data_IF_206283054171
#
_entry.id   IF_206283054171
#
_cell.length_a   1.000
_cell.length_b   1.000
_cell.length_c   1.000
_cell.angle_alpha   90.00
_cell.angle_beta   90.00
_cell.angle_gamma   90.00
#
_symmetry.space_group_name_H-M   'P 1'
#
loop_
_entity.id
_entity.type
_entity.pdbx_description
1 polymer ?
#
# COMPACT_ATOMS: atom_id res chain seq x y z
N UNK A 1 -16.55 -8.80 2.82
CA UNK A 1 -15.63 -8.03 3.15
C UNK A 1 -14.67 -8.26 3.51
N UNK A 2 -14.00 -8.01 2.49
CA UNK A 2 -12.06 -8.33 2.81
C UNK A 2 -11.81 -7.48 3.32
N UNK A 3 -10.65 -8.17 4.38
CA UNK A 3 -9.92 -6.43 5.03
C UNK A 3 -9.00 -5.97 4.21
N UNK A 4 -8.92 -4.55 4.19
CA UNK A 4 -8.25 -4.11 3.06
C UNK A 4 -6.58 -4.63 3.80
N UNK A 5 -6.33 -4.76 5.06
CA UNK A 5 -5.11 -5.54 5.16
C UNK A 5 -4.65 -7.00 4.21
N UNK A 6 -5.30 -7.57 4.25
CA UNK A 6 -5.55 -8.81 3.25
C UNK A 6 -5.57 -8.59 1.79
N UNK A 7 -5.35 -7.62 1.18
CA UNK A 7 -5.63 -7.22 0.31
C UNK A 7 -4.04 -6.67 -0.19
N UNK A 8 -3.36 -5.80 0.52
CA UNK A 8 -2.20 -5.27 0.18
C UNK A 8 -0.76 -6.74 0.38
N UNK A 9 -1.37 -7.25 1.50
CA UNK A 9 -0.48 -8.53 1.83
C UNK A 9 -0.07 -9.62 0.59
N UNK A 10 -1.67 -9.84 -0.20
CA UNK A 10 -1.59 -10.60 -1.46
C UNK A 10 -1.36 -10.09 -2.22
N UNK A 11 -1.44 -8.70 -2.27
CA UNK A 11 -0.31 -7.97 -4.04
C UNK A 11 1.33 -7.98 -3.67
N UNK A 12 1.70 -7.95 -2.51
CA UNK A 12 2.69 -8.11 -1.39
C UNK A 12 3.68 -9.62 -1.91
N UNK A 13 2.92 -10.48 -1.70
CA UNK A 13 3.03 -11.72 -1.95
C UNK A 13 3.24 -12.52 -3.17
N UNK A 14 2.67 -11.79 -4.54
CA UNK A 14 2.10 -11.81 -5.59
C UNK A 14 3.49 -11.13 -6.33
N UNK A 15 4.05 -10.11 -5.87
CA UNK A 15 4.99 -9.20 -6.57
C UNK A 15 6.27 -10.25 -6.04
N UNK A 16 6.20 -10.61 -4.91
CA UNK A 16 7.57 -11.86 -3.95
C UNK A 16 7.33 -12.72 -5.17
N UNK A 17 6.30 -13.67 -5.36
CA UNK A 17 6.48 -14.56 -5.95
C UNK A 17 7.06 -14.66 -7.77
N UNK A 18 6.20 -13.36 -8.01
CA UNK A 18 6.60 -13.32 -9.60
C UNK A 18 7.90 -12.67 -9.57
N UNK A 19 8.87 -11.93 -8.64
CA UNK A 19 10.06 -11.90 -8.74
C UNK A 19 10.99 -12.90 -8.38
N UNK A 20 10.54 -13.72 -7.63
CA UNK A 20 11.24 -14.79 -7.64
C UNK A 20 11.38 -15.81 -8.95
N UNK A 21 10.53 -16.32 -9.40
CA UNK A 21 10.45 -16.81 -11.10
C UNK A 21 10.87 -16.20 -11.72
N UNK A 22 10.86 -14.98 -11.98
CA UNK A 22 11.35 -13.73 -12.85
C UNK A 22 12.99 -13.68 -12.96
N UNK A 23 13.73 -14.09 -11.59
CA UNK A 23 14.82 -14.20 -10.97
C UNK A 23 15.61 -15.81 -11.67
N UNK A 24 14.43 -16.85 -11.38
CA UNK A 24 14.80 -18.14 -11.69
C UNK A 24 15.00 -18.34 -13.83
N UNK A 25 13.97 -17.57 -14.25
CA UNK A 25 14.13 -17.46 -15.88
C UNK A 25 15.28 -16.73 -16.25
N UNK A 26 15.38 -15.76 -15.41
CA UNK A 26 17.30 -14.37 -15.73
C UNK A 26 17.90 -15.45 -15.79
N UNK A 27 18.63 -16.52 -14.47
CA UNK A 27 19.37 -17.01 -14.22
C UNK A 27 20.07 -18.20 -15.46
N UNK A 28 18.99 -18.64 -15.93
CA UNK A 28 19.02 -19.69 -16.95
C UNK A 28 19.18 -18.98 -17.94
N UNK A 29 18.66 -17.79 -18.39
CA UNK A 29 18.55 -16.80 -20.02
C UNK A 29 20.17 -16.30 -19.98
N UNK A 30 20.60 -15.84 -19.03
CA UNK A 30 21.93 -15.25 -18.58
C UNK A 30 23.15 -16.05 -18.55
N UNK A 31 22.81 -17.45 -18.46
CA UNK A 31 24.15 -18.52 -18.60
C UNK A 31 23.91 -18.56 -19.98
N UNK A 32 23.36 -18.38 -21.08
CA UNK A 32 24.01 -18.32 -22.93
C UNK A 32 24.47 -17.27 -22.77
N UNK A 33 25.92 -17.56 -23.07
CA UNK A 33 27.19 -16.00 -23.53
C UNK A 33 26.72 -15.79 -25.19
N UNK A 34 26.84 -16.74 -25.92
CA UNK A 34 26.37 -16.48 -26.99
C UNK A 34 24.60 -16.79 -27.42
N UNK A 35 23.82 -15.75 -27.02
CA UNK A 35 22.60 -15.63 -26.65
C UNK A 35 22.25 -15.53 -28.68
N UNK A 36 21.24 -16.05 -29.07
CA UNK A 36 20.61 -15.57 -29.93
C UNK A 36 19.64 -14.53 -30.07
N UNK A 37 19.24 -13.78 -30.96
CA UNK A 37 17.89 -12.41 -30.65
C UNK A 37 17.46 -12.74 -29.61
N UNK A 38 16.36 -13.81 -30.41
CA UNK A 38 15.25 -14.40 -29.38
C UNK A 38 15.28 -14.28 -27.62
N UNK A 39 16.61 -14.78 -27.67
CA UNK A 39 16.78 -15.27 -26.02
C UNK A 39 17.08 -13.65 -25.62
N UNK A 40 18.03 -13.38 -26.14
CA UNK A 40 18.45 -11.69 -25.84
C UNK A 40 17.20 -10.62 -25.40
N UNK A 41 16.36 -10.54 -26.14
CA UNK A 41 15.18 -10.37 -26.31
C UNK A 41 14.40 -10.81 -25.15
N UNK A 42 13.94 -11.66 -24.67
CA UNK A 42 13.53 -12.53 -23.71
C UNK A 42 14.09 -11.73 -22.73
N UNK A 43 15.61 -11.72 -22.35
CA UNK A 43 16.34 -12.03 -21.58
C UNK A 43 15.69 -10.06 -20.79
N UNK A 44 16.01 -9.35 -21.63
CA UNK A 44 16.03 -7.81 -21.56
C UNK A 44 14.02 -7.66 -21.25
N UNK A 45 13.30 -8.47 -21.72
CA UNK A 45 12.00 -7.95 -21.01
C UNK A 45 12.38 -8.72 -20.00
N UNK A 46 12.81 -9.56 -19.32
CA UNK A 46 12.94 -10.26 -18.04
C UNK A 46 13.84 -9.13 -17.22
N UNK A 47 14.69 -8.73 -17.46
CA UNK A 47 15.51 -7.74 -16.91
C UNK A 47 14.16 -7.24 -16.50
N UNK A 48 13.78 -6.07 -17.35
CA UNK A 48 12.68 -5.08 -17.07
C UNK A 48 11.65 -5.14 -16.01
N UNK A 49 10.96 -6.46 -16.48
CA UNK A 49 9.90 -6.98 -15.31
C UNK A 49 10.71 -7.20 -14.15
N UNK A 50 11.40 -7.72 -14.01
CA UNK A 50 12.60 -8.05 -12.37
C UNK A 50 12.49 -6.41 -11.65
N UNK A 51 13.03 -4.95 -12.28
CA UNK A 51 13.19 -4.14 -12.72
C UNK A 51 11.60 -3.02 -11.61
N UNK A 52 10.56 -3.74 -12.30
CA UNK A 52 9.16 -3.15 -12.06
C UNK A 52 8.84 -3.94 -10.84
N UNK A 53 9.12 -4.98 -10.47
CA UNK A 53 8.46 -5.72 -9.97
C UNK A 53 9.39 -5.67 -8.31
N UNK A 54 10.52 -5.29 -8.51
CA UNK A 54 11.34 -4.41 -7.32
C UNK A 54 11.02 -3.37 -6.74
N UNK A 55 10.62 -2.34 -7.62
CA UNK A 55 10.04 -1.28 -7.56
C UNK A 55 8.84 -1.42 -6.64
N UNK A 56 8.16 -2.54 -6.90
CA UNK A 56 6.82 -2.36 -6.12
C UNK A 56 6.68 -3.33 -5.12
N UNK A 57 7.99 -4.00 -4.66
CA UNK A 57 8.71 -4.25 -3.87
C UNK A 57 8.45 -3.54 -2.64
N UNK A 58 8.97 -2.41 -2.74
CA UNK A 58 9.05 -1.30 -2.10
C UNK A 58 7.85 -0.21 -1.52
N UNK A 59 7.34 -0.99 -1.94
CA UNK A 59 5.54 -0.42 -1.69
C UNK A 59 5.47 -1.37 0.04
N UNK A 60 5.38 -0.61 1.07
CA UNK A 60 4.50 -0.69 1.91
C UNK A 60 2.98 -1.19 2.19
N UNK A 61 2.42 -2.34 3.04
CA UNK A 61 1.12 -2.60 3.32
C UNK A 61 -0.19 -1.10 3.20
N UNK A 62 0.85 -0.65 4.09
CA UNK A 62 -0.04 1.12 4.25
C UNK A 62 0.09 2.04 2.91
N UNK A 63 1.08 1.80 2.07
CA UNK A 63 0.80 2.89 1.02
C UNK A 63 -0.20 1.95 -0.27
N UNK A 64 -0.31 0.86 -0.13
CA UNK A 64 -0.92 0.13 -0.61
C UNK A 64 -2.61 0.25 -0.20
N UNK A 65 -3.21 0.31 1.05
CA UNK A 65 -3.84 0.90 1.43
C UNK A 65 -4.49 2.23 1.25
N UNK A 66 -3.32 3.06 1.15
CA UNK A 66 -3.79 4.48 0.45
C UNK A 66 -4.33 4.56 -1.04
N UNK A 67 -4.33 3.09 -1.80
CA UNK A 67 -4.98 3.26 -3.11
C UNK A 67 -6.41 3.17 -3.25
N UNK A 68 -7.10 3.45 -3.89
CA UNK A 68 -8.76 2.63 -4.12
C UNK A 68 -8.59 1.59 -3.86
N UNK A 69 -9.89 0.97 -3.71
CA UNK A 69 -9.71 -0.57 -3.78
C UNK A 69 -10.40 -0.99 -4.55
N UNK A 70 -10.93 -0.80 -5.65
CA UNK A 70 -10.63 -1.12 -6.86
C UNK A 70 -9.31 -1.02 -7.94
N UNK A 71 -8.41 -0.34 -7.61
CA UNK A 71 -7.20 -0.46 -8.19
C UNK A 71 -6.38 -1.46 -7.89
N UNK A 72 -6.59 -1.60 -6.19
CA UNK A 72 -5.52 -2.60 -5.87
C UNK A 72 -6.03 -3.85 -6.23
N UNK A 73 -7.68 -4.60 -6.10
CA UNK A 73 -8.52 -5.35 -6.85
C UNK A 73 -7.86 -5.83 -8.09
N UNK A 74 -8.10 -4.73 -9.29
CA UNK A 74 -7.20 -4.75 -10.47
C UNK A 74 -6.17 -5.14 -10.89
N UNK A 75 -5.09 -4.51 -9.50
CA UNK A 75 -3.85 -4.34 -9.57
C UNK A 75 -3.03 -6.38 -8.67
N UNK A 76 -4.08 -6.61 -8.16
CA UNK A 76 -3.68 -8.10 -7.17
C UNK A 76 -4.21 -8.96 -8.70
N UNK A 77 -4.97 -8.87 -9.53
CA UNK A 77 -5.46 -9.73 -10.56
C UNK A 77 -4.55 -9.59 -11.75
N UNK A 78 -4.22 -8.39 -12.19
CA UNK A 78 -2.96 -8.44 -12.82
C UNK A 78 -1.80 -9.12 -12.44
N UNK A 79 -1.48 -9.14 -11.34
CA UNK A 79 -0.12 -9.90 -10.30
C UNK A 79 -0.42 -11.22 -10.46
N UNK A 80 -1.17 -11.68 -10.09
CA UNK A 80 -2.25 -13.28 -10.17
C UNK A 80 -1.72 -13.59 -11.47
N UNK A 81 -2.07 -13.04 -12.73
CA UNK A 81 -2.18 -13.57 -14.21
C UNK A 81 -0.85 -13.23 -14.31
N UNK A 82 -0.13 -12.71 -14.20
CA UNK A 82 1.31 -12.39 -14.40
C UNK A 82 1.95 -13.79 -13.56
N UNK A 83 1.96 -13.65 -12.28
CA UNK A 83 2.65 -14.69 -11.50
C UNK A 83 2.09 -16.52 -12.08
N UNK A 84 0.93 -16.69 -12.55
CA UNK A 84 0.41 -17.49 -13.44
C UNK A 84 1.56 -17.87 -14.79
N UNK A 85 1.73 -16.67 -15.62
CA UNK A 85 2.13 -17.20 -16.40
C UNK A 85 3.83 -17.08 -16.56
N UNK A 86 4.47 -16.75 -15.63
CA UNK A 86 5.80 -16.27 -15.04
C UNK A 86 6.62 -17.95 -14.55
N UNK A 87 5.31 -18.23 -13.72
CA UNK A 87 5.55 -19.72 -13.07
C UNK A 87 5.93 -20.54 -13.74
N UNK A 88 4.70 -20.68 -14.98
CA UNK A 88 4.62 -21.62 -15.50
C UNK A 88 6.24 -21.38 -16.83
N UNK A 89 6.47 -20.49 -17.41
CA UNK A 89 7.88 -20.40 -17.81
C UNK A 89 8.98 -21.05 -16.83
N UNK A 90 8.52 -20.75 -15.89
CA UNK A 90 10.24 -20.83 -14.84
C UNK A 90 10.23 -22.22 -14.59
N UNK A 91 9.15 -23.23 -14.14
CA UNK A 91 8.97 -24.64 -14.07
C UNK A 91 9.39 -25.42 -15.19
N UNK A 92 9.20 -24.64 -16.81
CA UNK A 92 9.71 -25.48 -18.08
C UNK A 92 10.82 -25.03 -18.07
N UNK A 93 11.40 -24.23 -17.47
CA UNK A 93 13.03 -24.23 -17.82
C UNK A 93 13.71 -24.64 -16.30
N UNK A 94 13.07 -24.98 -15.72
CA UNK A 94 13.64 -25.33 -14.45
C UNK A 94 13.67 -27.22 -14.89
N UNK A 95 12.47 -27.78 -15.55
CA UNK A 95 12.98 -28.79 -15.77
C UNK A 95 13.63 -29.24 -16.81
N UNK A 96 13.99 -28.67 -17.12
CA UNK A 96 15.65 -29.20 -18.18
C UNK A 96 16.79 -28.67 -17.28
N UNK A 97 17.00 -27.77 -16.06
CA UNK A 97 18.20 -27.78 -15.12
C UNK A 97 18.73 -28.39 -14.26
N UNK A 98 17.95 -29.97 -14.22
CA UNK A 98 18.58 -31.00 -13.40
C UNK A 98 20.06 -31.37 -13.24
N UNK A 99 20.84 -31.01 -12.40
CA UNK A 99 22.17 -31.13 -12.74
C UNK A 99 23.06 -30.68 -12.89
N UNK A 100 24.44 -30.02 -12.05
CA UNK A 100 24.51 -29.10 -11.15
C UNK A 100 25.56 -27.75 -12.16
N UNK A 101 25.47 -26.93 -11.85
CA UNK A 101 26.77 -25.26 -11.75
C UNK A 101 27.81 -26.07 -12.49
N UNK A 102 27.72 -26.31 -13.67
CA UNK A 102 28.70 -26.62 -14.67
C UNK A 102 28.66 -25.06 -15.44
N UNK A 103 29.28 -24.14 -16.05
CA UNK A 103 29.41 -23.21 -16.97
C UNK A 103 29.03 -23.55 -18.18
N UNK A 104 28.46 -24.39 -18.32
CA UNK A 104 28.41 -24.93 -20.05
C UNK A 104 27.32 -24.28 -20.97
N UNK A 105 27.77 -23.01 -21.26
CA UNK A 105 27.09 -22.30 -22.03
C UNK A 105 26.08 -22.77 -23.07
N UNK A 106 26.87 -24.10 -23.83
CA UNK A 106 26.22 -24.51 -24.73
C UNK A 106 24.50 -25.10 -24.65
N UNK A 107 25.17 -25.90 -23.01
CA UNK A 107 24.15 -26.33 -22.66
C UNK A 107 22.89 -25.87 -22.30
N UNK A 108 23.09 -24.67 -21.72
CA UNK A 108 21.93 -23.62 -21.49
C UNK A 108 20.95 -23.32 -22.61
N UNK A 109 21.78 -22.54 -23.87
CA UNK A 109 21.03 -23.02 -24.90
C UNK A 109 20.34 -23.83 -25.52
N UNK A 110 20.70 -25.19 -25.42
CA UNK A 110 20.10 -26.51 -25.50
C UNK A 110 19.03 -26.16 -24.99
N UNK A 111 18.57 -25.98 -23.70
CA UNK A 111 17.81 -26.36 -22.71
C UNK A 111 16.39 -24.99 -22.78
N UNK A 112 17.28 -24.04 -22.85
CA UNK A 112 16.36 -23.02 -23.53
C UNK A 112 15.81 -23.44 -25.19
N UNK A 113 16.32 -23.97 -25.80
CA UNK A 113 15.42 -24.76 -27.10
C UNK A 113 14.76 -25.79 -27.09
N UNK A 114 15.20 -26.82 -26.10
CA UNK A 114 13.89 -27.53 -25.87
C UNK A 114 13.26 -27.21 -25.10
N UNK A 115 12.83 -25.93 -24.41
CA UNK A 115 11.61 -25.67 -23.97
C UNK A 115 10.59 -25.04 -24.62
N UNK A 116 11.49 -24.05 -25.68
CA UNK A 116 11.21 -23.35 -26.68
C UNK A 116 11.54 -23.16 -27.81
N UNK A 117 10.88 -23.21 -29.14
CA UNK A 117 11.14 -23.16 -30.26
C UNK A 117 10.97 -21.30 -30.43
N UNK A 118 11.56 -20.47 -31.96
CA UNK A 118 11.81 -19.47 -31.91
C UNK A 118 10.25 -18.84 -31.76
N UNK A 119 9.05 -19.33 -32.11
CA UNK A 119 7.85 -18.80 -32.62
C UNK A 119 7.60 -18.60 -30.95
N UNK A 120 7.83 -19.32 -30.22
CA UNK A 120 7.22 -19.79 -28.35
C UNK A 120 8.20 -18.34 -27.50
N UNK A 121 9.27 -17.89 -27.88
CA UNK A 121 10.35 -17.12 -27.82
C UNK A 121 9.68 -15.57 -28.10
N UNK A 122 9.43 -15.64 -29.13
CA UNK A 122 8.83 -14.44 -29.51
C UNK A 122 7.27 -13.93 -29.01
N UNK A 123 6.16 -14.75 -28.93
CA UNK A 123 5.41 -15.26 -28.26
C UNK A 123 5.26 -14.52 -26.34
N UNK A 124 6.50 -15.40 -26.24
CA UNK A 124 6.92 -14.99 -24.45
C UNK A 124 7.56 -13.58 -24.45
N UNK A 125 7.96 -13.51 -25.16
CA UNK A 125 8.69 -12.24 -25.13
C UNK A 125 7.66 -10.57 -25.27
N UNK A 126 6.23 -10.74 -26.30
CA UNK A 126 5.47 -9.96 -26.11
C UNK A 126 4.67 -9.87 -24.97
N UNK A 127 4.35 -11.36 -24.67
CA UNK A 127 3.46 -12.03 -22.95
C UNK A 127 4.32 -11.04 -22.27
N UNK A 128 5.49 -10.87 -21.65
CA UNK A 128 6.60 -10.14 -20.56
C UNK A 128 6.11 -8.92 -20.78
N UNK A 129 6.18 -8.55 -22.19
CA UNK A 129 6.28 -6.64 -22.30
C UNK A 129 4.69 -6.24 -21.87
N UNK A 130 3.73 -7.16 -22.77
CA UNK A 130 2.39 -6.73 -21.92
C UNK A 130 2.45 -6.86 -20.42
N UNK A 131 2.74 -7.64 -19.39
CA UNK A 131 2.04 -7.67 -18.42
C UNK A 131 3.30 -6.52 -17.50
N UNK A 132 4.69 -6.40 -18.00
CA UNK A 132 5.71 -5.37 -17.44
C UNK A 132 4.97 -4.09 -17.95
N UNK A 133 4.34 -3.90 -19.13
CA UNK A 133 3.69 -2.07 -19.08
C UNK A 133 2.30 -1.79 -18.29
N UNK A 134 1.81 -3.08 -18.12
CA UNK A 134 0.09 -3.22 -17.06
C UNK A 134 1.33 -2.83 -15.56
N UNK A 135 2.04 -3.37 -15.11
CA UNK A 135 3.33 -3.24 -14.08
C UNK A 135 3.21 -1.66 -13.62
N UNK A 136 4.20 -1.36 -15.04
CA UNK A 136 4.59 -0.23 -15.00
C UNK A 136 3.53 1.07 -14.77
N UNK A 137 2.28 0.39 -15.37
CA UNK A 137 1.56 1.74 -15.25
C UNK A 137 0.55 1.58 -14.00
N UNK A 138 0.82 0.52 -13.27
CA UNK A 138 0.18 0.55 -11.62
C UNK A 138 1.01 1.36 -10.89
N UNK A 139 1.60 0.87 -11.37
CA UNK A 139 3.67 1.58 -10.48
C UNK A 139 3.68 2.77 -10.37
N UNK A 140 3.01 3.29 -11.51
CA UNK A 140 3.36 5.13 -11.81
C UNK A 140 2.04 5.42 -11.13
N UNK A 141 0.74 4.69 -11.29
CA UNK A 141 -0.27 5.31 -10.43
C UNK A 141 -0.44 5.38 -8.99
N UNK A 142 0.45 3.92 -8.35
CA UNK A 142 0.51 4.36 -6.84
C UNK A 142 1.76 5.29 -6.50
N UNK A 143 2.65 5.70 -7.40
CA UNK A 143 3.98 6.50 -6.86
C UNK A 143 3.29 8.14 -6.96
N UNK A 144 2.08 8.52 -7.94
CA UNK A 144 1.41 9.96 -7.51
C UNK A 144 0.47 10.13 -6.75
N UNK A 145 -0.38 8.36 -6.59
CA UNK A 145 -1.26 8.57 -5.16
C UNK A 145 -0.35 8.75 -3.82
N UNK A 146 0.84 7.72 -3.63
CA UNK A 146 1.90 7.86 -2.65
C UNK A 146 2.28 9.70 -2.49
N UNK A 147 2.95 10.50 -3.36
CA UNK A 147 2.81 11.96 -3.15
C UNK A 147 2.16 12.72 -3.12
N UNK A 148 0.82 12.09 -3.90
CA UNK A 148 -0.21 12.98 -3.51
C UNK A 148 -0.66 13.17 -1.50
N UNK A 149 -0.78 11.98 -1.05
CA UNK A 149 -0.87 11.55 0.42
C UNK A 149 -0.18 11.96 1.12
N UNK A 150 1.42 12.17 1.00
CA UNK A 150 2.46 12.38 1.53
C UNK A 150 2.01 14.22 1.95
N UNK A 151 1.87 14.74 0.29
CA UNK A 151 1.27 16.20 0.19
C UNK A 151 0.20 16.57 0.84
N UNK A 152 -0.88 15.70 1.24
CA UNK A 152 -2.12 16.37 1.89
C UNK A 152 -1.43 16.41 3.72
N UNK A 153 -0.68 15.22 3.96
CA UNK A 153 -0.16 15.38 5.24
C UNK A 153 0.45 16.55 5.61
N UNK A 154 1.33 16.78 5.06
CA UNK A 154 2.60 17.78 5.43
C UNK A 154 1.50 19.41 5.49
N UNK A 155 0.28 19.40 4.60
CA UNK A 155 -0.47 20.37 4.63
C UNK A 155 -1.29 20.24 5.75
N UNK A 156 -2.03 19.17 5.98
CA UNK A 156 -2.41 19.28 7.26
C UNK A 156 -1.73 19.30 8.53
N UNK A 157 -0.25 18.93 8.28
CA UNK A 157 0.51 19.26 9.48
C UNK A 157 0.89 20.43 10.00
N UNK A 158 1.23 21.39 8.37
CA UNK A 158 1.46 22.75 8.95
C UNK A 158 0.13 23.67 9.52
N UNK A 159 -1.20 23.50 8.89
CA UNK A 159 -2.42 23.82 9.05
C UNK A 159 -2.41 23.29 10.86
N UNK A 160 -2.00 22.35 11.19
CA UNK A 160 -2.18 22.29 12.75
C UNK A 160 -1.13 22.90 13.48
N UNK A 161 0.00 23.07 12.96
CA UNK A 161 1.19 23.95 13.63
C UNK A 161 0.54 25.40 13.37
N UNK A 162 0.17 25.97 12.48
CA UNK A 162 -0.24 27.26 12.19
C UNK A 162 -1.32 27.47 13.83
N UNK A 163 -2.46 26.47 13.67
CA UNK A 163 -3.41 26.79 14.96
C UNK A 163 -2.59 26.60 16.68
N UNK A 164 -1.44 26.13 16.53
CA UNK A 164 -1.03 25.52 17.44
C UNK A 164 -0.30 27.33 17.99
N UNK A 165 0.39 27.96 17.14
CA UNK A 165 1.08 29.23 17.07
C UNK A 165 0.02 30.52 17.73
N UNK A 166 -0.98 30.32 16.87
CA UNK A 166 -2.17 30.89 17.04
C UNK A 166 -3.06 30.71 18.83
N UNK A 167 -2.65 30.22 19.47
CA UNK A 167 -2.96 29.50 20.84
C UNK A 167 -3.67 31.10 21.62
N UNK A 168 -3.47 32.26 21.03
CA UNK A 168 -4.18 33.33 21.34
C UNK A 168 -4.69 34.19 19.90
N UNK A 169 -6.04 33.60 19.64
CA UNK A 169 -6.59 34.19 18.68
C UNK A 169 -7.29 33.90 17.69
N UNK A 170 -7.61 32.13 17.13
CA UNK A 170 -8.48 31.82 16.58
C UNK A 170 -9.79 32.43 16.63
N UNK A 171 -10.06 33.25 15.61
CA UNK A 171 -11.61 33.89 16.13
C UNK A 171 -12.08 33.35 14.82
N UNK A 172 -13.43 32.56 15.61
CA UNK A 172 -14.42 32.17 14.74
C UNK A 172 -15.04 32.36 12.78
N UNK A 173 -14.26 33.91 12.61
CA UNK A 173 -14.66 34.33 11.31
C UNK A 173 -13.15 33.37 10.20
N UNK A 174 -12.16 33.06 10.66
CA UNK A 174 -11.34 32.01 9.74
C UNK A 174 -11.71 31.08 9.76
N UNK A 175 -12.53 30.28 11.09
CA UNK A 175 -13.04 28.74 10.78
C UNK A 175 -13.90 28.84 9.47
N UNK A 176 -14.72 29.96 9.82
CA UNK A 176 -15.97 30.05 8.82
C UNK A 176 -15.46 29.71 7.34
N UNK A 177 -14.02 30.74 7.27
CA UNK A 177 -13.57 31.01 6.04
C UNK A 177 -12.90 29.96 5.51
N UNK A 178 -12.06 29.12 6.46
CA UNK A 178 -11.91 27.74 5.49
C UNK A 178 -13.02 26.48 5.27
N UNK A 179 -14.05 26.63 5.73
CA UNK A 179 -14.95 25.65 5.70
C UNK A 179 -15.66 26.41 4.28
N UNK A 180 -16.02 27.68 4.35
CA UNK A 180 -16.94 28.25 2.91
C UNK A 180 -15.68 27.74 1.40
N UNK A 181 -14.22 28.04 1.75
CA UNK A 181 -13.38 27.75 0.71
C UNK A 181 -13.04 25.91 0.07
N UNK A 182 -13.64 25.07 0.93
CA UNK A 182 -13.82 23.86 0.64
C UNK A 182 -15.32 23.42 -0.08
N UNK A 183 -15.83 24.26 -0.49
CA UNK A 183 -17.23 24.04 -1.08
C UNK A 183 -17.21 24.11 -2.60
N UNK A 184 -16.16 23.16 -2.99
CA UNK A 184 -17.07 22.47 -4.11
C UNK A 184 -16.40 20.89 -3.84
N UNK A 185 -17.23 20.53 -3.84
CA UNK A 185 -17.42 18.96 -3.87
C UNK A 185 -18.65 17.95 -2.72
N UNK A 186 -19.68 17.70 -3.36
CA UNK A 186 -20.22 16.64 -2.58
C UNK A 186 -21.51 17.43 -2.39
N UNK A 187 -22.89 17.60 -2.53
CA UNK A 187 -24.27 17.64 -2.34
C UNK A 187 -24.76 16.32 -1.27
N UNK A 188 -24.98 16.93 -0.77
CA UNK A 188 -25.91 15.96 0.66
C UNK A 188 -26.63 17.02 1.60
N UNK A 189 -27.87 16.57 1.61
CA UNK A 189 -28.80 17.67 2.55
C UNK A 189 -28.75 17.83 3.77
N UNK A 190 -27.30 16.62 4.39
CA UNK A 190 -26.95 16.83 5.99
C UNK A 190 -26.13 17.97 6.46
N UNK A 191 -25.89 18.79 5.48
CA UNK A 191 -24.70 20.05 6.47
C UNK A 191 -25.60 20.85 7.25
N UNK A 192 -26.51 21.31 7.17
CA UNK A 192 -27.61 22.20 8.05
C UNK A 192 -27.42 22.02 9.41
N UNK A 193 -27.87 20.73 9.84
CA UNK A 193 -27.45 19.53 11.28
C UNK A 193 -26.43 19.69 11.59
N UNK A 194 -25.41 19.47 11.49
CA UNK A 194 -24.17 19.48 12.00
C UNK A 194 -23.49 21.13 12.03
N UNK A 195 -23.66 21.74 11.60
CA UNK A 195 -23.50 23.19 11.16
C UNK A 195 -24.25 23.76 12.32
N UNK A 196 -25.51 23.48 12.65
CA UNK A 196 -26.81 24.04 13.63
C UNK A 196 -26.28 23.08 15.02
N UNK A 197 -25.68 21.78 14.87
CA UNK A 197 -25.09 21.39 16.15
C UNK A 197 -24.02 21.76 16.48
N UNK A 198 -22.94 22.14 15.64
CA UNK A 198 -21.67 22.65 15.91
C UNK A 198 -21.90 24.62 16.98
N UNK A 199 -22.89 25.18 16.26
CA UNK A 199 -23.06 26.37 16.34
C UNK A 199 -23.94 26.14 18.02
N UNK A 200 -24.40 25.59 18.19
CA UNK A 200 -24.92 25.12 19.53
C UNK A 200 -24.12 24.54 21.08
N UNK A 201 -22.85 23.55 20.25
CA UNK A 201 -21.83 23.36 21.07
C UNK A 201 -20.84 24.42 21.57
N UNK A 202 -20.93 25.43 20.27
CA UNK A 202 -20.10 26.74 20.65
C UNK A 202 -20.78 27.46 21.39
N UNK A 203 -21.66 27.75 22.02
CA UNK A 203 -22.59 28.59 22.38
C UNK A 203 -22.64 28.18 23.95
N UNK A 204 -22.57 26.60 24.10
CA UNK A 204 -22.76 26.31 25.48
C UNK A 204 -21.80 26.21 26.42
N UNK A 205 -20.63 26.23 25.92
CA UNK A 205 -18.99 26.04 27.00
C UNK A 205 -18.38 27.42 26.93
N UNK A 206 -19.17 28.13 27.56
CA UNK A 206 -19.15 29.75 28.18
C UNK A 206 -18.87 29.83 29.58
N UNK A 207 -19.42 28.35 30.47
CA UNK A 207 -19.42 28.65 31.99
C UNK A 207 -17.74 28.70 32.77
N UNK A 208 -17.27 29.48 32.37
CA UNK A 208 -16.03 29.49 33.83
C UNK A 208 -15.97 28.64 34.78
N UNK A 209 -15.60 27.57 34.74
CA UNK A 209 -14.96 27.32 35.99
C UNK A 209 -13.70 27.91 36.83
N UNK A 210 -14.11 28.42 37.86
CA UNK A 210 -12.59 29.00 38.55
C UNK A 210 -12.33 28.14 39.09
N UNK A 211 -10.82 28.23 39.59
CA UNK A 211 -9.70 27.38 39.73
C UNK A 211 -9.95 26.68 41.06
N UNK A 212 -10.81 27.05 41.48
CA UNK A 212 -10.55 26.33 43.30
C UNK A 212 -11.35 25.14 43.75
N UNK A 213 -11.49 24.23 42.53
CA UNK A 213 -12.60 23.35 43.11
C UNK A 213 -11.58 21.80 42.66
N UNK A 214 -10.27 22.02 42.47
CA UNK A 214 -9.29 20.64 42.21
C UNK A 214 -9.09 19.75 43.38
N UNK A 215 -9.18 20.78 44.80
CA UNK A 215 -8.66 19.96 46.16
C UNK A 215 -10.37 19.36 45.94
N UNK A 216 -11.28 19.92 45.98
CA UNK A 216 -12.66 19.16 46.08
C UNK A 216 -12.69 18.02 44.77
N UNK A 217 -12.46 17.96 44.22
CA UNK A 217 -12.62 16.52 43.39
C UNK A 217 -11.29 16.06 43.36
N UNK A 218 -10.03 15.98 43.53
CA UNK A 218 -9.00 15.08 44.51
C UNK A 218 -9.50 13.85 45.97
N UNK A 219 -10.62 14.96 46.39
CA UNK A 219 -10.42 14.13 47.73
C UNK A 219 -12.05 13.20 47.52
N UNK A 220 -12.40 13.40 46.34
CA UNK A 220 -13.91 12.51 46.41
C UNK A 220 -13.57 11.20 45.45
N UNK A 221 -12.43 11.71 44.82
CA UNK A 221 -11.56 10.32 44.12
C UNK A 221 -10.76 9.10 44.88
N UNK A 222 -10.34 10.12 46.37
CA UNK A 222 -9.61 9.35 47.32
C UNK A 222 -10.58 8.44 48.67
N UNK A 223 -11.88 9.28 48.39
CA UNK A 223 -12.78 8.04 49.25
C UNK A 223 -13.54 7.19 48.54
N UNK A 224 -13.45 7.57 47.13
CA UNK A 224 -14.36 5.93 46.30
C UNK A 224 -13.15 5.00 45.46
N UNK A 225 -11.76 5.10 46.19
CA UNK A 225 -11.02 3.78 46.23
C UNK A 225 -10.85 3.02 47.61
N UNK A 226 -11.47 3.62 48.70
CA UNK A 226 -11.37 3.14 50.37
C UNK A 226 -12.68 2.25 49.77
N UNK A 227 -13.44 2.46 49.72
CA UNK A 227 -14.81 1.84 49.60
C UNK A 227 -15.08 0.49 48.56
N UNK A 228 -14.11 0.59 47.31
CA UNK A 228 -14.48 -0.59 46.67
C UNK A 228 -13.95 -1.73 46.89
N UNK A 229 -12.74 -1.68 47.86
CA UNK A 229 -12.20 -3.06 48.88
C UNK A 229 -13.52 -3.47 49.70
N UNK A 230 -14.34 -3.39 50.06
CA UNK A 230 -14.80 -3.21 51.31
C UNK A 230 -15.82 -4.44 50.63
N UNK A 231 -16.59 -4.22 49.61
CA UNK A 231 -17.55 -4.51 49.17
C UNK A 231 -17.45 -6.34 48.41
N UNK A 232 -16.54 -6.42 48.34
CA UNK A 232 -16.02 -7.76 47.81
C UNK A 232 -15.42 -8.63 48.85
N UNK A 233 -15.43 -8.14 49.76
CA UNK A 233 -15.13 -8.99 50.96
C UNK A 233 -16.56 -10.10 51.85
N UNK A 234 -17.44 -8.97 51.14
CA UNK A 234 -18.73 -9.64 51.91
C UNK A 234 -19.97 -10.76 50.95
N UNK A 235 -19.84 -10.74 49.34
CA UNK A 235 -19.95 -11.48 49.24
C UNK A 235 -19.32 -13.17 48.93
N UNK A 236 -18.64 -13.68 49.29
CA UNK A 236 -18.46 -14.45 50.07
C UNK A 236 -17.84 -15.10 51.38
N UNK A 237 -19.14 -14.69 52.13
CA UNK A 237 -19.28 -15.27 53.55
C UNK A 237 -20.72 -16.14 53.61
#
# INVERSE_FOLDING_TARGET
MAEPIGLGASVLAFVTLTLKSAKTIHDVLSAVKEAPDSVRRLTSEVIFMQSILRRLSNFTNLQIQTIPVSDAEALENVLKVCFDDISHISERLQDFVVFPKTNNCQRALKWVRAAYNETDMVRLTNMLRGHAYKLQLYLTIMQNETAAAESASRMAEAAVQAMRGDQHTASLTQIIGLLTDMHPLTTCADQSEIVERLARLAMEDTRTVEVDDYESIVADVQVSEGQLGREDAAARG
#
